data_IF_242148734401
#
_entry.id   IF_242148734401
#
_cell.length_a   1.000
_cell.length_b   1.000
_cell.length_c   1.000
_cell.angle_alpha   90.00
_cell.angle_beta   90.00
_cell.angle_gamma   90.00
#
_symmetry.space_group_name_H-M   'P 1'
#
loop_
_entity.id
_entity.type
_entity.pdbx_description
1 polymer ?
#
# COMPACT_ATOMS: atom_id res chain seq x y z
N UNK A 1 -21.13 0.61 10.72
CA UNK A 1 -19.61 0.54 11.64
C UNK A 1 -19.15 2.01 11.28
N UNK A 2 -18.18 2.45 11.98
CA UNK A 2 -17.34 3.63 11.35
C UNK A 2 -16.29 2.82 10.92
N UNK A 3 -16.16 3.38 9.72
CA UNK A 3 -14.54 2.95 8.98
C UNK A 3 -13.65 4.60 8.98
N UNK A 4 -12.85 4.12 9.61
CA UNK A 4 -11.89 4.81 9.99
C UNK A 4 -10.83 5.27 8.69
N UNK A 5 -11.42 6.01 7.75
CA UNK A 5 -10.45 6.39 6.17
C UNK A 5 -10.05 7.70 6.83
N UNK A 6 -8.61 7.51 7.09
CA UNK A 6 -7.42 8.23 7.63
C UNK A 6 -6.60 8.66 6.26
N UNK A 7 -7.29 10.16 5.64
CA UNK A 7 -6.75 10.59 4.02
C UNK A 7 -5.40 11.53 4.92
N UNK A 8 -4.23 11.25 4.57
CA UNK A 8 -3.22 12.02 4.80
C UNK A 8 -3.01 13.09 3.57
N UNK A 9 -3.73 14.19 2.69
CA UNK A 9 -2.93 15.13 1.67
C UNK A 9 -2.63 15.74 2.01
N UNK A 10 -1.65 16.16 2.54
CA UNK A 10 -0.58 17.60 1.94
C UNK A 10 0.35 17.13 0.83
N UNK A 11 -0.11 18.20 -0.47
CA UNK A 11 1.13 18.20 -0.90
C UNK A 11 2.57 18.18 -0.98
N UNK A 12 3.45 17.77 -1.22
CA UNK A 12 4.71 17.20 -1.02
C UNK A 12 5.68 18.32 -1.05
N UNK A 13 4.89 19.76 -0.18
CA UNK A 13 5.90 21.36 -0.29
C UNK A 13 5.80 21.64 1.43
N UNK A 14 5.46 20.86 2.46
CA UNK A 14 5.27 21.31 3.42
C UNK A 14 6.00 20.38 4.69
N UNK A 15 6.78 21.01 5.47
CA UNK A 15 6.97 20.42 6.80
C UNK A 15 6.68 19.99 7.97
N UNK A 16 5.21 19.72 7.44
CA UNK A 16 3.79 19.61 8.24
C UNK A 16 4.38 17.70 8.60
N UNK A 17 4.33 18.16 10.03
CA UNK A 17 4.21 16.81 10.83
C UNK A 17 2.76 16.20 10.91
N UNK A 18 2.44 15.07 10.25
CA UNK A 18 1.32 14.46 11.14
C UNK A 18 1.77 14.10 12.29
N UNK A 19 -0.01 14.05 12.76
CA UNK A 19 0.29 13.91 14.12
C UNK A 19 -1.47 13.18 14.68
N UNK A 20 -1.28 12.06 15.11
CA UNK A 20 -3.03 11.50 15.61
C UNK A 20 -3.99 12.43 15.75
N UNK A 21 -3.53 13.42 16.59
CA UNK A 21 -4.29 14.76 16.69
C UNK A 21 -5.31 15.44 15.19
N UNK A 22 -4.16 15.42 14.33
CA UNK A 22 -4.72 16.12 13.21
C UNK A 22 -5.14 15.06 11.92
N UNK A 23 -5.69 14.06 12.36
CA UNK A 23 -6.36 13.35 11.67
C UNK A 23 -7.98 13.76 11.62
N UNK A 24 -8.16 13.30 9.97
CA UNK A 24 -9.37 13.73 10.14
C UNK A 24 -10.40 12.57 10.00
N UNK A 25 -11.51 12.24 10.58
CA UNK A 25 -12.24 11.34 10.82
C UNK A 25 -13.56 11.63 9.51
N UNK A 26 -13.20 10.55 9.12
CA UNK A 26 -14.74 10.68 7.76
C UNK A 26 -15.38 8.99 7.89
N UNK A 27 -16.89 9.81 7.49
CA UNK A 27 -17.93 8.39 7.36
C UNK A 27 -17.54 7.46 6.01
N UNK A 28 -18.64 6.54 5.81
CA UNK A 28 -18.10 5.94 4.40
C UNK A 28 -18.71 6.44 3.06
N UNK A 29 -19.54 7.35 3.51
CA UNK A 29 -19.78 8.51 1.66
C UNK A 29 -18.86 9.14 1.66
N UNK A 30 -18.12 9.76 2.35
CA UNK A 30 -16.88 10.57 2.32
C UNK A 30 -17.05 12.07 3.21
N UNK A 31 -18.14 11.81 4.10
CA UNK A 31 -18.93 12.99 4.98
C UNK A 31 -17.23 13.39 5.84
N UNK A 32 -16.92 14.40 6.41
CA UNK A 32 -16.47 14.83 7.32
C UNK A 32 -17.00 14.56 8.57
N UNK A 33 -16.76 13.91 9.92
CA UNK A 33 -17.07 13.70 10.72
C UNK A 33 -16.53 14.33 11.94
N UNK A 34 -15.32 14.37 11.93
CA UNK A 34 -14.44 15.24 13.36
C UNK A 34 -13.05 15.96 11.89
N UNK A 35 -12.60 17.20 12.48
CA UNK A 35 -11.64 18.10 11.60
C UNK A 35 -10.46 18.12 11.66
N UNK A 36 -10.31 17.24 13.65
CA UNK A 36 -9.24 16.99 14.09
C UNK A 36 -8.65 18.63 14.49
N UNK A 37 -7.32 18.70 14.63
CA UNK A 37 -7.10 20.37 15.20
C UNK A 37 -6.67 21.51 14.01
N UNK A 38 -6.93 20.55 13.15
CA UNK A 38 -6.77 21.63 11.54
C UNK A 38 -7.93 22.41 11.51
N UNK A 39 -9.15 21.83 12.15
CA UNK A 39 -10.57 22.82 11.91
C UNK A 39 -11.27 23.14 10.60
N UNK A 40 -10.85 22.59 9.83
CA UNK A 40 -11.19 21.80 8.71
C UNK A 40 -10.50 22.42 7.27
N UNK A 41 -9.27 22.89 7.63
CA UNK A 41 -8.23 23.79 7.20
C UNK A 41 -8.28 23.26 5.48
N UNK A 42 -7.48 22.03 5.76
CA UNK A 42 -7.11 20.93 4.59
C UNK A 42 -7.90 20.20 3.88
N UNK A 43 -9.22 19.88 4.34
CA UNK A 43 -10.13 18.85 3.87
C UNK A 43 -9.59 17.31 4.15
N UNK A 44 -10.38 17.08 2.83
CA UNK A 44 -10.18 15.73 2.00
C UNK A 44 -9.72 15.37 0.74
N UNK A 45 -9.00 14.46 0.82
CA UNK A 45 -8.77 14.32 -0.97
C UNK A 45 -9.68 13.28 -1.12
N UNK A 46 -10.49 14.13 -1.76
CA UNK A 46 -11.82 13.10 -2.88
C UNK A 46 -11.29 12.09 -3.35
N UNK A 47 -10.37 12.20 -4.60
CA UNK A 47 -9.35 11.39 -5.12
C UNK A 47 -9.24 10.01 -4.22
N UNK A 48 -8.62 10.31 -3.40
CA UNK A 48 -7.93 9.60 -2.62
C UNK A 48 -8.85 8.36 -1.54
N UNK A 49 -10.22 9.51 -1.39
CA UNK A 49 -11.13 8.79 -0.65
C UNK A 49 -12.01 8.17 -1.58
N UNK A 50 -12.11 8.04 -2.86
CA UNK A 50 -12.54 7.18 -3.76
C UNK A 50 -11.92 6.00 -3.60
N UNK A 51 -10.81 5.59 -3.53
CA UNK A 51 -9.83 4.58 -3.65
C UNK A 51 -10.31 3.55 -2.27
N UNK A 52 -9.67 4.35 -1.42
CA UNK A 52 -9.65 3.86 -0.52
C UNK A 52 -11.40 3.32 0.10
N UNK A 53 -12.09 3.98 -0.07
CA UNK A 53 -13.44 3.26 0.17
C UNK A 53 -13.89 2.63 -0.79
N UNK A 54 -13.39 2.23 -1.84
CA UNK A 54 -13.83 1.39 -2.75
C UNK A 54 -13.70 -0.21 -1.98
N UNK A 55 -12.18 -0.06 -1.46
CA UNK A 55 -11.64 -1.37 -0.93
C UNK A 55 -12.34 -1.62 0.13
N UNK A 56 -12.11 -0.77 1.53
CA UNK A 56 -13.08 -0.99 2.75
C UNK A 56 -14.59 -1.47 2.22
N UNK A 57 -15.12 -0.72 1.26
CA UNK A 57 -16.83 -1.38 0.99
C UNK A 57 -16.64 -2.93 0.60
N UNK A 58 -15.87 -3.14 -0.15
CA UNK A 58 -15.68 -4.52 -0.43
C UNK A 58 -15.23 -5.79 0.07
N UNK A 59 -14.14 -4.94 0.87
CA UNK A 59 -13.38 -5.88 2.13
C UNK A 59 -13.66 -5.88 3.28
N UNK A 60 -14.51 -5.98 4.30
CA UNK A 60 -14.64 -6.04 5.47
C UNK A 60 -13.40 -6.27 6.11
N UNK A 61 -13.28 -7.30 5.72
CA UNK A 61 -11.87 -8.08 6.84
C UNK A 61 -10.32 -6.98 6.40
N UNK A 62 -10.68 -6.09 5.63
CA UNK A 62 -9.69 -5.24 5.60
C UNK A 62 -9.64 -3.44 6.72
N UNK A 63 -9.00 -3.73 7.18
CA UNK A 63 -8.67 -2.81 8.55
C UNK A 63 -7.92 -1.05 8.09
N UNK A 64 -7.15 -1.39 6.94
CA UNK A 64 -6.22 -0.30 6.60
C UNK A 64 -5.77 -0.65 5.02
N UNK A 65 -5.73 0.59 4.45
CA UNK A 65 -5.60 0.34 2.91
C UNK A 65 -4.15 1.63 2.89
N UNK A 66 -3.52 1.76 1.95
CA UNK A 66 -2.24 2.49 1.62
C UNK A 66 -1.87 2.32 0.31
N UNK A 67 -1.68 3.57 -0.08
CA UNK A 67 -1.25 4.27 -1.04
C UNK A 67 -0.38 4.89 -1.35
N UNK A 68 0.43 4.61 -2.37
CA UNK A 68 1.97 5.61 -2.53
C UNK A 68 1.96 5.81 -3.78
N UNK A 69 3.14 6.86 -4.36
CA UNK A 69 3.87 6.85 -5.77
C UNK A 69 5.26 7.11 -5.80
N UNK A 70 5.32 5.48 -5.24
CA UNK A 70 7.33 5.98 -4.95
C UNK A 70 7.71 5.55 -6.28
N UNK A 71 9.20 6.20 -6.32
CA UNK A 71 9.89 6.22 -7.83
C UNK A 71 9.68 4.56 -8.52
N UNK A 72 9.64 3.71 -7.93
CA UNK A 72 10.27 2.27 -8.99
C UNK A 72 9.25 2.04 -8.61
N UNK A 73 8.11 1.55 -7.74
CA UNK A 73 6.60 1.55 -7.79
C UNK A 73 5.60 1.91 -8.68
N UNK A 74 5.74 3.35 -9.15
CA UNK A 74 5.16 3.98 -10.26
C UNK A 74 5.92 3.70 -11.77
N UNK A 75 7.22 3.13 -11.49
CA UNK A 75 8.19 2.98 -12.67
C UNK A 75 7.47 1.23 -13.14
N UNK A 76 7.43 0.27 -12.27
CA UNK A 76 7.51 -1.02 -12.63
C UNK A 76 5.92 -0.88 -12.93
N UNK A 77 4.69 0.23 -12.62
CA UNK A 77 3.23 0.04 -12.52
C UNK A 77 3.29 0.57 -14.26
N UNK A 78 3.80 1.01 -14.89
CA UNK A 78 3.69 1.45 -16.10
C UNK A 78 4.86 0.39 -16.93
N UNK A 79 5.29 -0.38 -16.70
CA UNK A 79 5.59 -1.71 -17.69
C UNK A 79 4.65 -2.26 -18.02
N UNK A 80 4.58 -2.53 -19.37
CA UNK A 80 3.59 -3.71 -20.14
C UNK A 80 4.04 -5.11 -18.94
N UNK A 81 5.26 -5.77 -18.90
CA UNK A 81 5.09 -6.98 -18.15
C UNK A 81 5.03 -6.72 -16.76
N UNK A 82 4.49 -5.68 -15.91
CA UNK A 82 4.47 -5.13 -14.50
C UNK A 82 5.49 -5.60 -13.49
N UNK A 83 5.09 -6.07 -12.64
CA UNK A 83 5.89 -6.55 -11.31
C UNK A 83 6.27 -7.85 -11.87
N UNK A 84 7.90 -8.27 -11.15
CA UNK A 84 8.69 -9.73 -10.87
C UNK A 84 8.99 -10.15 -9.82
N UNK A 85 8.61 -11.33 -9.75
CA UNK A 85 8.97 -12.18 -8.23
C UNK A 85 10.58 -12.69 -8.84
N UNK A 86 11.21 -11.54 -8.28
CA UNK A 86 12.88 -11.82 -8.73
C UNK A 86 14.08 -12.03 -7.40
N UNK A 87 13.47 -12.05 -6.65
CA UNK A 87 13.46 -12.23 -4.99
C UNK A 87 13.12 -12.57 -4.30
N UNK A 88 13.61 -13.11 -3.01
CA UNK A 88 13.18 -13.66 -1.94
C UNK A 88 12.06 -12.35 -1.33
N UNK A 89 12.32 -11.07 -1.32
CA UNK A 89 11.39 -9.89 -0.87
C UNK A 89 10.17 -9.88 -1.74
N UNK A 90 10.43 -9.87 -3.08
CA UNK A 90 8.95 -10.47 -3.90
C UNK A 90 8.27 -11.69 -3.60
N UNK A 91 8.97 -12.67 -3.68
CA UNK A 91 8.15 -14.14 -2.85
C UNK A 91 7.50 -13.89 -1.90
N UNK A 92 7.83 -12.67 -1.00
CA UNK A 92 6.77 -12.45 0.27
C UNK A 92 5.53 -11.76 0.12
N UNK A 93 5.53 -10.70 -0.89
CA UNK A 93 4.78 -9.70 -1.20
C UNK A 93 3.26 -10.50 -1.18
N UNK A 94 3.41 -11.78 -2.13
CA UNK A 94 2.04 -12.62 -2.69
C UNK A 94 1.18 -12.03 -3.66
N UNK A 95 0.38 -12.26 -3.91
CA UNK A 95 -0.32 -12.11 -5.54
C UNK A 95 -1.18 -11.19 -5.28
N UNK A 96 -1.12 -10.77 -6.68
CA UNK A 96 -0.78 -8.70 -7.64
C UNK A 96 -2.29 -8.85 -8.30
N UNK A 97 -2.85 -7.52 -7.98
CA UNK A 97 -4.03 -6.91 -8.97
C UNK A 97 -3.29 -5.77 -9.55
N UNK A 98 -3.98 -6.00 -10.83
CA UNK A 98 -3.61 -4.93 -11.79
C UNK A 98 -5.46 -4.09 -11.94
N UNK A 99 -4.92 -2.81 -12.09
CA UNK A 99 -6.01 -1.78 -12.54
C UNK A 99 -5.93 -0.94 -13.61
N UNK A 100 -6.11 -1.29 -14.51
CA UNK A 100 -5.99 -0.30 -16.12
C UNK A 100 -6.14 1.45 -15.70
N UNK A 101 -5.12 2.43 -16.30
CA UNK A 101 -5.26 3.88 -15.64
C UNK A 101 -6.88 4.00 -16.76
N UNK A 102 -7.65 4.64 -15.71
CA UNK A 102 -8.66 5.62 -16.67
C UNK A 102 -8.30 7.33 -16.36
N UNK A 103 -7.74 7.28 -15.71
CA UNK A 103 -7.36 9.46 -15.64
C UNK A 103 -7.34 9.43 -14.27
N UNK A 104 -8.01 10.62 -13.52
CA UNK A 104 -7.52 11.19 -12.20
C UNK A 104 -9.34 10.65 -12.28
N UNK A 105 -9.37 9.56 -10.57
CA UNK A 105 -10.18 8.95 -9.93
C UNK A 105 -11.46 10.64 -9.18
N UNK A 106 -12.47 10.63 -9.86
CA UNK A 106 -13.58 11.22 -10.12
C UNK A 106 -14.84 10.57 -10.23
N UNK A 107 -14.91 9.71 -10.33
CA UNK A 107 -16.25 8.78 -11.24
C UNK A 107 -16.00 7.76 -9.84
N UNK A 108 -17.66 7.12 -9.26
CA UNK A 108 -18.14 6.44 -8.60
C UNK A 108 -18.02 4.79 -9.46
N UNK A 109 -18.47 5.05 -10.82
CA UNK A 109 -18.13 3.78 -11.42
C UNK A 109 -16.57 3.22 -11.47
N UNK A 110 -15.84 4.08 -11.08
CA UNK A 110 -14.08 3.61 -10.82
C UNK A 110 -14.19 2.77 -9.79
N UNK A 111 -14.90 2.94 -8.70
CA UNK A 111 -15.26 2.29 -7.60
C UNK A 111 -15.22 1.00 -7.42
N UNK A 112 -16.16 0.27 -8.65
CA UNK A 112 -17.10 -0.61 -8.89
C UNK A 112 -15.50 -1.94 -9.53
N UNK A 113 -15.00 -1.45 -10.63
CA UNK A 113 -14.14 -1.61 -11.76
C UNK A 113 -12.89 -2.10 -10.37
N UNK A 114 -11.97 -0.86 -9.42
CA UNK A 114 -11.33 -0.75 -8.42
C UNK A 114 -11.61 -2.27 -7.72
N UNK A 115 -12.57 -2.33 -7.32
CA UNK A 115 -12.91 -3.43 -6.39
C UNK A 115 -13.03 -4.24 -6.37
N UNK A 116 -13.29 -5.06 -8.06
CA UNK A 116 -13.49 -6.46 -9.02
C UNK A 116 -12.18 -6.82 -9.48
N UNK A 117 -11.15 -5.50 -9.80
CA UNK A 117 -9.58 -6.00 -9.93
C UNK A 117 -9.09 -6.20 -8.82
N UNK A 118 -9.42 -6.05 -7.84
CA UNK A 118 -8.90 -6.09 -6.59
C UNK A 118 -9.13 -7.19 -6.23
N UNK A 119 -9.95 -7.82 -5.96
CA UNK A 119 -10.86 -9.07 -5.69
C UNK A 119 -10.23 -9.44 -4.26
N UNK A 120 -9.79 -10.68 -4.34
CA UNK A 120 -9.55 -11.17 -2.57
C UNK A 120 -7.84 -10.52 -2.59
N UNK A 121 -7.24 -10.27 -2.80
CA UNK A 121 -5.68 -9.72 -3.32
C UNK A 121 -5.78 -8.59 -2.37
N UNK A 122 -4.42 -8.91 -1.48
CA UNK A 122 -3.94 -7.68 -0.93
C UNK A 122 -2.95 -6.62 -1.16
N UNK A 123 -2.48 -6.79 -2.66
CA UNK A 123 -1.94 -5.63 -3.41
C UNK A 123 -2.52 -5.22 -4.56
N UNK A 124 -2.15 -4.37 -5.07
CA UNK A 124 -2.97 -3.76 -6.71
C UNK A 124 -2.07 -2.88 -7.22
N UNK A 125 -1.09 -2.96 -8.54
CA UNK A 125 -0.71 -2.32 -9.49
C UNK A 125 -1.50 -1.36 -9.95
N UNK A 126 -1.75 0.19 -9.73
CA UNK A 126 -2.87 1.43 -10.49
C UNK A 126 -1.77 1.42 -11.87
N UNK A 127 -2.31 0.84 -13.04
CA UNK A 127 -1.05 1.02 -14.50
C UNK A 127 -0.63 2.57 -14.17
N UNK A 128 -0.01 2.74 -14.26
CA UNK A 128 1.22 4.37 -15.01
C UNK A 128 0.65 5.33 -13.58
N UNK A 129 0.40 4.22 -12.36
CA UNK A 129 0.15 5.64 -11.21
C UNK A 129 0.66 5.34 -9.87
N UNK A 130 1.13 3.98 -9.57
CA UNK A 130 1.59 3.53 -8.50
C UNK A 130 0.90 2.20 -7.71
N UNK A 131 0.55 2.30 -6.45
CA UNK A 131 0.56 0.69 -5.44
C UNK A 131 -0.12 1.10 -4.65
N UNK A 132 -1.27 -0.16 -4.42
CA UNK A 132 -1.90 0.00 -3.24
C UNK A 132 -1.84 -1.37 -2.45
N UNK A 133 -1.72 -1.15 -1.10
CA UNK A 133 -1.97 -2.86 -0.18
C UNK A 133 -3.00 -2.16 0.86
N UNK A 134 -3.39 -3.78 1.27
CA UNK A 134 -4.37 -3.62 1.98
C UNK A 134 -4.34 -4.63 3.37
N UNK A 135 -4.77 -4.91 4.08
CA UNK A 135 -4.45 -5.64 5.26
C UNK A 135 -5.21 -5.35 6.56
N UNK A 136 -5.53 -6.83 7.48
CA UNK A 136 -6.31 -6.50 8.44
C UNK A 136 -6.12 -5.45 9.78
N UNK A 137 -4.67 -4.69 9.64
CA UNK A 137 -4.16 -3.57 10.77
C UNK A 137 -3.02 -2.59 9.74
N UNK A 138 -3.58 -1.82 10.39
CA UNK A 138 -1.93 -0.84 9.93
C UNK A 138 -0.83 -1.69 9.68
N UNK A 139 -0.12 -2.33 10.31
CA UNK A 139 0.80 -2.94 10.47
C UNK A 139 1.20 -4.15 9.16
N UNK A 140 0.01 -4.75 9.23
CA UNK A 140 0.20 -5.61 7.94
C UNK A 140 0.16 -4.89 6.45
N UNK A 141 -0.81 -4.12 6.39
CA UNK A 141 -0.43 -3.18 5.21
C UNK A 141 0.51 -2.04 5.40
N UNK A 142 0.81 -1.61 6.16
CA UNK A 142 2.65 -0.98 6.28
C UNK A 142 3.56 -2.36 5.86
N UNK A 143 3.59 -3.15 6.52
CA UNK A 143 5.14 -4.01 6.03
C UNK A 143 5.05 -4.91 5.03
N UNK A 144 3.27 -5.07 4.36
CA UNK A 144 3.17 -5.11 2.84
C UNK A 144 3.67 -4.54 2.02
N UNK A 145 3.44 -2.93 2.15
CA UNK A 145 4.19 -1.87 1.78
C UNK A 145 5.29 -1.89 1.17
N UNK A 146 5.80 -1.90 2.63
CA UNK A 146 7.73 -2.10 2.84
C UNK A 146 8.55 -2.93 2.34
N UNK A 147 7.36 -4.05 1.99
CA UNK A 147 7.95 -5.21 1.28
C UNK A 147 7.94 -5.43 0.12
N UNK A 148 6.87 -4.67 -0.57
CA UNK A 148 6.55 -4.26 -2.28
C UNK A 148 7.61 -3.22 -2.62
N UNK A 149 8.09 -2.10 -1.67
CA UNK A 149 8.40 -1.33 -2.42
C UNK A 149 10.09 -1.61 -2.42
N UNK A 150 10.51 -2.21 -1.50
CA UNK A 150 11.65 -3.07 -1.46
C UNK A 150 11.78 -4.12 -3.04
N UNK A 151 10.99 -4.34 -3.38
CA UNK A 151 10.89 -5.03 -3.87
C UNK A 151 10.53 -4.86 -5.42
N UNK A 152 9.74 -3.33 -5.77
CA UNK A 152 10.29 -2.92 -7.19
C UNK A 152 11.51 -2.51 -6.86
N UNK A 153 12.47 -1.72 -5.74
CA UNK A 153 13.76 -1.35 -6.34
C UNK A 153 14.94 -2.37 -6.78
N UNK A 154 14.32 -3.47 -5.76
CA UNK A 154 15.01 -4.70 -6.50
C UNK A 154 15.03 -4.92 -7.96
N UNK A 155 13.77 -5.21 -8.67
CA UNK A 155 13.34 -5.13 -9.79
C UNK A 155 13.99 -4.06 -10.96
N UNK A 156 13.67 -2.76 -10.41
CA UNK A 156 14.30 -1.55 -11.21
C UNK A 156 15.89 -1.78 -11.24
N UNK A 157 16.42 -2.24 -10.18
CA UNK A 157 18.15 -2.56 -9.98
C UNK A 157 18.24 -4.17 -11.40
N UNK A 158 17.50 -4.69 -10.89
CA UNK A 158 18.10 -6.01 -11.88
C UNK A 158 18.02 -5.76 -12.98
N UNK A 159 16.57 -5.48 -13.43
CA UNK A 159 16.67 -4.75 -14.51
C UNK A 159 17.75 -3.92 -15.52
N UNK A 160 18.49 -3.08 -14.78
CA UNK A 160 19.38 -2.26 -15.25
C UNK A 160 20.96 -3.42 -15.16
N UNK A 161 21.14 -4.52 -14.37
CA UNK A 161 22.10 -5.29 -14.51
C UNK A 161 21.53 -6.41 -15.50
N UNK A 162 20.67 -6.69 -15.68
CA UNK A 162 20.06 -7.30 -16.97
C UNK A 162 20.35 -7.12 -18.29
N UNK A 163 20.86 -5.69 -18.42
CA UNK A 163 20.90 -4.98 -19.71
C UNK A 163 19.66 -4.39 -20.55
N UNK A 164 18.80 -5.02 -19.03
CA UNK A 164 17.37 -4.70 -20.02
C UNK A 164 16.67 -5.88 -20.48
N UNK A 165 17.62 -7.08 -20.23
CA UNK A 165 17.28 -8.43 -21.35
C UNK A 165 16.43 -9.77 -20.54
N UNK A 166 15.30 -9.70 -20.56
CA UNK A 166 14.63 -10.80 -19.28
C UNK A 166 15.43 -12.42 -19.45
N UNK A 167 15.84 -12.41 -20.67
CA UNK A 167 16.56 -13.88 -21.12
C UNK A 167 17.56 -14.13 -19.75
N UNK A 168 18.37 -12.33 -19.38
CA UNK A 168 19.51 -12.81 -18.43
C UNK A 168 19.14 -12.71 -17.12
N UNK A 169 17.41 -12.85 -16.64
CA UNK A 169 17.02 -13.35 -15.42
C UNK A 169 16.84 -14.76 -14.65
N UNK A 170 17.74 -14.81 -13.50
CA UNK A 170 17.43 -15.91 -12.99
C UNK A 170 16.01 -16.16 -12.25
N UNK A 171 14.80 -16.56 -12.82
CA UNK A 171 13.87 -16.63 -11.93
C UNK A 171 13.52 -17.94 -11.05
N UNK A 172 13.70 -18.19 -9.70
CA UNK A 172 13.10 -19.36 -8.84
C UNK A 172 11.74 -19.86 -9.35
N UNK A 173 11.75 -21.20 -9.40
CA UNK A 173 10.54 -22.08 -9.88
C UNK A 173 9.18 -21.27 -8.95
N UNK A 174 7.83 -21.63 -9.54
CA UNK A 174 6.80 -21.47 -8.95
C UNK A 174 6.88 -22.36 -7.29
N UNK A 175 7.43 -23.32 -7.51
CA UNK A 175 7.23 -24.27 -5.85
C UNK A 175 8.04 -23.62 -4.59
N UNK A 176 8.94 -22.48 -5.69
CA UNK A 176 9.98 -22.38 -4.61
C UNK A 176 9.76 -20.47 -3.94
N UNK A 177 9.02 -20.25 -4.58
CA UNK A 177 8.38 -18.95 -4.58
C UNK A 177 6.99 -18.97 -3.72
N UNK A 178 6.41 -19.64 -3.33
CA UNK A 178 5.19 -20.20 -3.39
C UNK A 178 5.83 -21.04 -1.92
N UNK A 179 6.38 -21.69 -1.72
CA UNK A 179 6.91 -22.45 -0.40
C UNK A 179 7.60 -21.15 0.51
N UNK A 180 8.10 -19.79 -0.04
CA UNK A 180 8.49 -18.98 0.59
C UNK A 180 7.41 -18.06 1.05
N UNK A 181 6.65 -17.84 0.14
CA UNK A 181 4.95 -17.34 0.54
C UNK A 181 4.25 -17.46 2.07
N UNK A 182 4.42 -19.20 2.11
CA UNK A 182 3.54 -19.87 2.79
C UNK A 182 4.53 -19.64 4.24
N UNK A 183 5.87 -19.49 4.13
CA UNK A 183 6.53 -19.51 4.99
C UNK A 183 6.63 -18.51 6.10
N UNK A 184 6.60 -17.12 4.90
CA UNK A 184 6.35 -15.74 5.78
C UNK A 184 4.85 -15.68 6.13
N UNK A 185 3.88 -16.00 5.31
CA UNK A 185 2.52 -15.61 5.64
C UNK A 185 1.84 -16.29 6.80
N UNK A 186 1.54 -18.04 6.50
CA UNK A 186 1.15 -18.95 7.70
C UNK A 186 1.92 -19.48 8.87
N UNK A 187 3.09 -19.41 8.49
CA UNK A 187 4.06 -20.53 9.51
C UNK A 187 4.47 -19.22 10.28
N UNK A 188 4.74 -18.43 9.92
CA UNK A 188 5.64 -17.23 10.71
C UNK A 188 7.21 -17.62 11.53
N UNK A 189 7.85 -16.91 11.93
CA UNK A 189 8.87 -17.54 12.60
C UNK A 189 8.47 -17.00 14.67
N UNK A 190 7.39 -16.85 15.03
CA UNK A 190 6.67 -16.51 16.02
C UNK A 190 5.53 -16.36 16.66
N UNK A 191 4.67 -16.31 15.81
CA UNK A 191 2.91 -16.83 16.02
C UNK A 191 2.57 -14.90 16.07
N UNK A 192 2.95 -14.18 16.10
CA UNK A 192 2.73 -12.50 16.08
C UNK A 192 2.41 -12.42 14.72
N UNK A 193 1.30 -11.81 14.89
CA UNK A 193 0.31 -11.54 13.31
C UNK A 193 1.55 -10.73 12.36
N UNK A 194 1.25 -10.79 11.10
CA UNK A 194 2.36 -10.41 10.01
C UNK A 194 2.20 -8.57 10.51
N UNK A 195 3.17 -8.67 10.30
CA UNK A 195 3.40 -6.78 10.24
C UNK A 195 3.67 -6.31 12.17
N UNK A 196 3.18 -6.91 12.45
CA UNK A 196 2.77 -6.47 14.00
C UNK A 196 4.36 -6.00 14.63
N UNK A 197 5.52 -6.97 14.66
CA UNK A 197 6.69 -6.96 14.83
C UNK A 197 7.76 -5.63 14.36
N UNK A 198 7.29 -5.67 13.20
CA UNK A 198 8.19 -4.92 12.12
C UNK A 198 7.50 -3.34 12.53
N UNK A 199 6.01 -3.12 12.82
CA UNK A 199 5.89 -1.51 12.81
C UNK A 199 6.08 -1.71 14.77
N UNK A 200 5.64 -2.27 15.29
CA UNK A 200 6.25 -2.14 16.76
C UNK A 200 7.89 -1.63 16.70
N UNK A 201 8.87 -2.23 15.82
CA UNK A 201 10.45 -1.78 15.86
C UNK A 201 10.52 -0.43 14.97
N UNK A 202 10.22 -0.20 13.95
CA UNK A 202 9.59 1.33 13.14
C UNK A 202 9.21 2.42 14.92
N UNK A 203 8.48 1.67 15.13
CA UNK A 203 7.42 2.99 16.41
C UNK A 203 8.79 3.22 17.24
N UNK A 204 9.68 2.26 17.20
CA UNK A 204 10.70 2.60 18.49
C UNK A 204 11.73 3.63 17.70
N UNK A 205 11.60 3.87 16.61
CA UNK A 205 12.69 4.45 15.74
C UNK A 205 11.92 5.87 15.53
N UNK A 206 10.84 6.51 15.22
CA UNK A 206 9.76 6.96 15.22
C UNK A 206 9.95 8.10 16.71
N UNK A 207 10.09 7.60 17.44
CA UNK A 207 9.65 8.26 18.97
C UNK A 207 10.96 8.32 19.04
N UNK A 208 12.14 8.34 18.74
CA UNK A 208 13.83 8.84 18.79
C UNK A 208 13.81 9.53 17.79
N UNK A 209 13.47 9.76 16.82
CA UNK A 209 13.19 11.28 15.50
C UNK A 209 12.20 12.12 16.03
N UNK A 210 10.93 11.77 16.86
CA UNK A 210 9.83 12.58 17.08
C UNK A 210 8.63 11.94 17.29
N UNK A 211 8.59 11.89 18.78
CA UNK A 211 7.41 10.86 19.83
C UNK A 211 5.99 11.91 19.48
N UNK A 212 6.09 13.28 18.78
CA UNK A 212 4.85 13.57 18.98
C UNK A 212 3.83 13.45 17.67
N UNK A 213 4.38 12.29 16.67
CA UNK A 213 3.42 12.26 15.93
C UNK A 213 2.50 11.20 16.68
N UNK A 214 2.46 10.85 18.04
CA UNK A 214 1.21 10.12 19.15
C UNK A 214 0.22 10.80 19.08
N UNK A 215 0.37 12.11 19.43
CA UNK A 215 -0.56 13.03 20.14
C UNK A 215 -1.20 14.22 19.38
#
# INVERSE_FOLDING_TARGET
MAQRVFSSTLSASSTAKYRASSLVKVGANGSVKHHGVTNGLFGINDAGFIIHSAIHRARPDIQSVMHCHYLSAVGVSSLKQGFLELAQTSHQVGPIAYHDYQGVVVDRNEQKSLAEDMGDKNIMFLRNHGVITAGPSAGAAWYLMYQLLAATDIQSHVSACALGDAQNLNIPSDQTMKKTYEVMHEKGFSGAAYGSKELAAYMRVLDKIDASYRT
#
